data_IF_422025487436
#
_entry.id   IF_422025487436
#
_cell.length_a   1.000
_cell.length_b   1.000
_cell.length_c   1.000
_cell.angle_alpha   90.00
_cell.angle_beta   90.00
_cell.angle_gamma   90.00
#
_symmetry.space_group_name_H-M   'P 1'
#
loop_
_entity.id
_entity.type
_entity.pdbx_description
1 polymer ?
#
# COMPACT_ATOMS: atom_id res chain seq x y z
N UNK A 1 -29.51 -8.07 75.61
CA UNK A 1 -30.44 -6.92 75.38
C UNK A 1 -29.25 -6.36 73.72
N UNK A 2 -30.05 -6.46 72.59
CA UNK A 2 -29.18 -5.95 71.49
C UNK A 2 -28.24 -4.88 70.96
N UNK A 3 -26.98 -5.41 71.20
CA UNK A 3 -25.55 -4.57 70.32
C UNK A 3 -25.57 -4.68 68.90
N UNK A 4 -26.04 -3.32 68.29
CA UNK A 4 -25.85 -2.92 67.17
C UNK A 4 -24.17 -2.22 66.20
N UNK A 5 -23.69 -3.25 66.09
CA UNK A 5 -22.43 -2.61 65.66
C UNK A 5 -22.78 -2.24 64.09
N UNK A 6 -22.63 -0.70 64.27
CA UNK A 6 -22.28 -0.25 62.70
C UNK A 6 -20.99 -0.35 61.83
N UNK A 7 -20.64 -1.40 60.81
CA UNK A 7 -19.76 -1.65 59.84
C UNK A 7 -19.24 -0.59 59.00
N UNK A 8 -18.36 0.52 59.33
CA UNK A 8 -18.18 1.45 57.86
C UNK A 8 -17.79 0.37 56.88
N UNK A 9 -17.88 0.42 55.95
CA UNK A 9 -17.64 0.08 54.41
C UNK A 9 -16.55 0.82 54.02
N UNK A 10 -15.77 0.23 53.72
CA UNK A 10 -14.30 1.03 52.47
C UNK A 10 -14.54 1.39 51.50
N UNK A 11 -14.45 2.64 50.70
CA UNK A 11 -14.46 2.78 49.32
C UNK A 11 -13.71 1.82 48.43
N UNK A 12 -14.04 0.90 47.53
CA UNK A 12 -13.28 -0.25 46.40
C UNK A 12 -12.68 1.52 45.62
N UNK A 13 -11.74 1.24 45.50
CA UNK A 13 -11.26 2.03 44.28
C UNK A 13 -11.93 1.70 43.08
N UNK A 14 -12.09 2.19 41.70
CA UNK A 14 -12.02 1.40 40.64
C UNK A 14 -10.94 0.58 40.15
N UNK A 15 -10.93 -0.68 39.47
CA UNK A 15 -9.85 -1.21 39.33
C UNK A 15 -9.66 -0.68 37.73
N UNK A 16 -8.24 -0.51 37.77
CA UNK A 16 -7.50 0.19 36.28
C UNK A 16 -8.07 -1.00 35.39
N UNK A 17 -8.61 -0.94 34.41
CA UNK A 17 -8.76 -1.79 33.19
C UNK A 17 -6.71 -2.19 32.65
N UNK A 18 -6.98 -3.37 32.48
CA UNK A 18 -5.65 -4.11 32.23
C UNK A 18 -4.94 -3.20 30.97
N UNK A 19 -3.56 -2.85 31.55
CA UNK A 19 -2.82 -2.50 30.59
C UNK A 19 -2.52 -3.42 29.28
N UNK A 20 -3.14 -2.68 28.11
CA UNK A 20 -3.17 -3.61 26.63
C UNK A 20 -1.45 -3.76 26.94
N UNK A 21 -0.92 -4.73 25.98
CA UNK A 21 0.63 -4.62 25.95
C UNK A 21 1.13 -4.22 25.44
N UNK A 22 2.01 -3.56 25.74
CA UNK A 22 2.62 -2.63 24.82
C UNK A 22 2.80 -3.14 23.38
N UNK A 23 2.79 -2.71 22.15
CA UNK A 23 2.44 -2.34 20.86
C UNK A 23 3.76 -2.80 20.44
N UNK A 24 4.79 -3.76 20.73
CA UNK A 24 5.72 -4.59 19.88
C UNK A 24 5.63 -3.43 18.85
N UNK A 25 6.71 -2.37 19.01
CA UNK A 25 6.82 -1.80 18.04
C UNK A 25 7.87 -2.82 16.60
N UNK A 26 7.07 -2.79 15.68
CA UNK A 26 7.00 -3.86 14.33
C UNK A 26 8.45 -2.89 13.93
N UNK A 27 9.51 -4.18 13.55
CA UNK A 27 10.59 -3.53 13.14
C UNK A 27 10.96 -2.64 11.85
N UNK A 28 11.17 -1.53 12.72
CA UNK A 28 11.29 -0.63 10.78
C UNK A 28 12.15 -1.05 9.89
N UNK A 29 12.87 -1.84 9.81
CA UNK A 29 13.32 -2.47 8.82
C UNK A 29 13.02 -3.75 7.68
N UNK A 30 13.09 -3.37 6.53
CA UNK A 30 12.56 -4.40 5.65
C UNK A 30 12.54 -5.71 6.11
N UNK A 31 11.90 -6.55 5.63
CA UNK A 31 11.84 -8.16 5.98
C UNK A 31 12.70 -9.08 4.46
N UNK A 32 13.84 -9.12 4.57
CA UNK A 32 13.64 -10.38 3.19
C UNK A 32 14.28 -11.55 3.47
N UNK A 33 13.74 -12.25 3.02
CA UNK A 33 13.89 -13.79 2.66
C UNK A 33 14.67 -14.61 1.72
N UNK A 34 15.18 -14.72 1.98
CA UNK A 34 16.97 -15.33 1.41
C UNK A 34 17.06 -17.12 1.38
N UNK A 35 16.43 -17.03 0.11
CA UNK A 35 16.57 -18.82 -0.19
C UNK A 35 17.95 -19.56 -0.96
N UNK A 36 18.61 -20.14 -0.61
CA UNK A 36 19.75 -20.85 -0.95
C UNK A 36 19.72 -22.46 -0.19
N UNK A 37 20.03 -23.13 -1.43
CA UNK A 37 20.78 -24.61 -0.34
C UNK A 37 21.93 -24.72 -0.99
N UNK A 38 22.24 -25.75 0.12
CA UNK A 38 24.16 -26.05 0.72
C UNK A 38 25.01 -24.47 0.06
N UNK A 39 25.66 -24.51 -0.66
CA UNK A 39 26.82 -23.60 -1.15
C UNK A 39 26.06 -22.18 -1.26
N UNK A 40 25.20 -22.26 -1.79
CA UNK A 40 24.22 -20.70 -1.43
C UNK A 40 24.09 -20.42 -0.54
N UNK A 41 23.61 -21.32 0.15
CA UNK A 41 23.12 -20.65 1.89
C UNK A 41 24.08 -20.69 2.34
N UNK A 42 24.97 -21.55 2.51
CA UNK A 42 25.81 -20.72 3.49
C UNK A 42 26.42 -19.41 2.94
N UNK A 43 26.70 -18.61 2.11
CA UNK A 43 27.22 -17.45 1.45
C UNK A 43 26.23 -16.84 2.01
N UNK A 44 24.70 -16.63 1.54
CA UNK A 44 23.99 -15.90 2.30
C UNK A 44 23.95 -15.78 3.31
N UNK A 45 24.05 -17.18 4.32
CA UNK A 45 24.25 -17.10 5.89
C UNK A 45 25.37 -16.25 6.41
N UNK A 46 26.74 -15.84 5.62
CA UNK A 46 27.90 -15.22 5.66
C UNK A 46 27.53 -13.93 5.73
N UNK A 47 26.52 -13.54 4.37
CA UNK A 47 26.87 -12.13 4.12
C UNK A 47 25.84 -11.51 4.76
N UNK A 48 24.47 -12.20 5.14
CA UNK A 48 23.21 -11.37 5.68
C UNK A 48 23.81 -10.38 6.64
N UNK A 49 24.37 -11.23 8.10
CA UNK A 49 24.61 -9.93 9.01
C UNK A 49 25.39 -8.77 8.34
N UNK A 50 25.93 -8.86 7.18
CA UNK A 50 26.52 -7.49 6.69
C UNK A 50 25.50 -5.98 6.48
N UNK A 51 24.17 -6.77 6.51
CA UNK A 51 22.83 -5.57 5.81
C UNK A 51 21.85 -5.50 7.17
N UNK A 52 22.29 -6.09 8.47
CA UNK A 52 21.50 -5.98 9.64
C UNK A 52 21.09 -4.48 9.91
N UNK A 53 21.56 -3.45 9.97
CA UNK A 53 21.58 -2.18 9.66
C UNK A 53 20.65 -1.80 8.35
N UNK A 54 20.61 -2.41 7.31
CA UNK A 54 19.43 -1.73 6.10
C UNK A 54 18.34 -2.66 6.06
N UNK A 55 18.43 -4.23 6.30
CA UNK A 55 17.44 -5.12 6.47
C UNK A 55 17.36 -6.25 7.30
N UNK A 56 16.24 -6.83 7.73
CA UNK A 56 15.92 -7.97 8.80
C UNK A 56 15.99 -9.03 7.75
N UNK A 57 17.24 -10.15 7.17
CA UNK A 57 17.60 -11.01 6.20
C UNK A 57 17.55 -12.44 7.08
N UNK A 58 16.33 -12.81 6.90
CA UNK A 58 16.46 -14.24 7.16
C UNK A 58 16.64 -15.10 6.06
N UNK A 59 17.51 -15.88 6.14
CA UNK A 59 17.99 -17.04 5.21
C UNK A 59 17.81 -18.82 5.33
N UNK A 60 16.86 -19.03 4.46
CA UNK A 60 16.24 -20.41 4.41
C UNK A 60 16.77 -21.53 3.31
N UNK A 61 16.84 -22.59 4.24
CA UNK A 61 17.17 -23.47 3.76
C UNK A 61 16.34 -24.29 2.52
N UNK A 62 15.31 -23.65 1.86
CA UNK A 62 14.62 -24.42 0.88
C UNK A 62 14.31 -23.98 -0.10
N UNK A 63 14.01 -24.72 -0.82
CA UNK A 63 13.95 -24.84 -2.57
C UNK A 63 12.51 -25.29 -3.11
N UNK A 64 12.21 -24.92 -4.71
CA UNK A 64 11.17 -25.08 -5.52
C UNK A 64 10.17 -24.88 -4.39
N UNK A 65 9.13 -25.76 -4.48
CA UNK A 65 8.13 -25.99 -3.90
C UNK A 65 7.91 -26.06 -2.44
N UNK A 66 8.84 -26.09 -1.83
CA UNK A 66 8.64 -26.47 -0.37
C UNK A 66 9.34 -24.70 0.15
N UNK A 67 9.82 -23.96 -1.04
CA UNK A 67 9.96 -22.47 -0.52
C UNK A 67 8.69 -21.82 -0.66
N UNK A 68 8.13 -22.49 -1.94
CA UNK A 68 6.79 -21.74 -2.28
C UNK A 68 6.03 -21.76 -1.09
N UNK A 69 5.95 -23.20 -0.65
CA UNK A 69 4.68 -23.19 0.42
C UNK A 69 5.30 -22.76 1.96
N UNK A 70 6.36 -22.21 2.20
CA UNK A 70 6.53 -21.59 3.55
C UNK A 70 6.32 -20.44 3.03
N UNK A 71 6.84 -19.30 2.00
CA UNK A 71 6.05 -18.39 1.88
C UNK A 71 4.89 -18.01 2.18
N UNK A 72 3.81 -18.82 1.14
CA UNK A 72 2.38 -18.64 1.67
C UNK A 72 2.07 -19.25 3.17
N UNK A 73 2.55 -19.72 3.50
CA UNK A 73 2.28 -20.19 5.51
C UNK A 73 2.60 -18.60 6.07
N UNK A 74 3.40 -18.36 5.52
CA UNK A 74 4.24 -17.03 6.09
C UNK A 74 2.86 -15.61 5.99
N UNK A 75 2.53 -15.72 4.64
CA UNK A 75 1.96 -14.54 4.17
C UNK A 75 0.57 -14.26 4.80
N UNK A 76 -0.08 -15.92 5.06
CA UNK A 76 -1.25 -16.34 5.56
C UNK A 76 -1.38 -15.46 7.02
N UNK A 77 -0.39 -15.75 7.72
CA UNK A 77 -0.13 -15.22 9.22
C UNK A 77 0.67 -13.82 9.34
N UNK A 78 0.61 -13.08 8.26
CA UNK A 78 1.14 -11.81 8.05
C UNK A 78 0.28 -10.93 9.04
N UNK A 79 0.19 -9.85 9.97
CA UNK A 79 -0.57 -9.36 10.39
C UNK A 79 -0.56 -7.87 9.30
N UNK A 80 -2.22 -7.62 9.71
CA UNK A 80 -2.56 -6.34 8.49
C UNK A 80 -1.45 -4.97 9.38
N UNK A 81 -0.84 -4.30 8.17
CA UNK A 81 0.23 -3.43 8.40
C UNK A 81 1.93 -3.94 7.92
N UNK A 82 1.80 -5.06 8.03
CA UNK A 82 3.07 -5.78 7.58
C UNK A 82 3.80 -5.63 6.54
N UNK A 83 4.30 -5.30 5.59
CA UNK A 83 4.80 -5.13 4.50
C UNK A 83 6.09 -4.65 4.39
N UNK A 84 7.18 -4.65 2.94
CA UNK A 84 7.05 -5.64 2.23
C UNK A 84 8.20 -6.70 2.80
N UNK A 85 8.17 -8.10 2.10
CA UNK A 85 8.51 -9.32 2.22
C UNK A 85 9.31 -9.28 0.40
N UNK A 86 10.61 -9.04 0.55
CA UNK A 86 11.55 -9.75 -0.91
C UNK A 86 11.98 -10.70 -0.60
N UNK A 87 12.17 -11.18 -2.02
CA UNK A 87 12.53 -12.65 -2.16
C UNK A 87 13.94 -12.31 -2.50
N UNK A 88 15.46 -13.25 -1.94
CA UNK A 88 16.27 -13.15 -2.45
C UNK A 88 16.59 -15.07 -2.75
N UNK A 89 17.01 -15.12 -4.61
CA UNK A 89 17.04 -16.40 -5.36
C UNK A 89 18.04 -16.17 -6.21
N UNK A 90 18.65 -17.68 -5.97
CA UNK A 90 19.28 -17.65 -7.32
C UNK A 90 18.71 -18.72 -8.28
N UNK A 91 19.48 -18.42 -9.76
CA UNK A 91 18.89 -19.87 -10.87
C UNK A 91 17.47 -20.60 -10.65
N UNK A 92 17.46 -21.34 -11.32
CA UNK A 92 16.48 -22.19 -11.18
C UNK A 92 15.25 -22.28 -9.98
N UNK A 93 15.77 -22.01 -9.07
CA UNK A 93 15.12 -21.84 -7.64
C UNK A 93 14.41 -20.82 -7.69
N UNK A 94 15.44 -19.52 -7.82
CA UNK A 94 14.46 -17.89 -8.12
C UNK A 94 13.36 -17.70 -9.33
N UNK A 95 13.69 -18.64 -10.45
CA UNK A 95 12.96 -18.65 -11.56
C UNK A 95 12.06 -18.91 -11.25
N UNK A 96 11.50 -20.53 -10.60
CA UNK A 96 10.42 -21.31 -9.91
C UNK A 96 9.56 -20.03 -8.99
N UNK A 97 10.30 -19.09 -7.71
CA UNK A 97 9.85 -18.69 -6.97
C UNK A 97 8.74 -17.98 -7.66
N UNK A 98 9.25 -16.49 -8.89
CA UNK A 98 9.00 -15.86 -9.36
C UNK A 98 8.18 -15.99 -10.48
N UNK A 99 7.78 -17.04 -10.70
CA UNK A 99 6.30 -17.62 -11.43
C UNK A 99 5.33 -18.50 -10.42
N UNK A 100 5.34 -18.59 -9.17
CA UNK A 100 4.54 -19.01 -8.53
C UNK A 100 4.12 -17.76 -7.40
N UNK A 101 4.66 -16.97 -6.80
CA UNK A 101 4.19 -16.15 -6.10
C UNK A 101 4.84 -14.99 -6.34
N UNK A 102 3.58 -13.75 -5.99
CA UNK A 102 3.45 -12.37 -6.07
C UNK A 102 4.14 -11.41 -5.41
N UNK A 103 5.14 -12.06 -5.09
CA UNK A 103 6.36 -10.62 -3.74
C UNK A 103 7.65 -10.81 -5.31
N UNK A 104 8.09 -9.74 -4.77
CA UNK A 104 9.03 -9.34 -5.77
C UNK A 104 10.26 -10.22 -5.40
N UNK A 105 11.12 -10.84 -6.66
CA UNK A 105 12.08 -11.82 -6.45
C UNK A 105 13.37 -11.27 -6.51
N UNK A 106 14.63 -10.91 -6.25
CA UNK A 106 15.80 -10.33 -6.50
C UNK A 106 16.39 -11.51 -7.06
N UNK A 107 16.84 -11.64 -8.03
CA UNK A 107 17.96 -13.09 -8.67
C UNK A 107 19.13 -12.89 -8.72
N UNK A 108 20.18 -13.58 -7.44
CA UNK A 108 21.32 -13.47 -7.84
C UNK A 108 21.86 -13.94 -9.81
N UNK A 109 22.14 -12.90 -10.21
CA UNK A 109 22.94 -13.65 -11.52
C UNK A 109 24.20 -13.84 -11.63
N UNK A 110 24.46 -13.90 -12.98
CA UNK A 110 25.51 -14.73 -12.94
C UNK A 110 26.46 -13.71 -13.97
N UNK A 111 26.80 -12.21 -13.62
CA UNK A 111 27.95 -12.00 -14.37
C UNK A 111 29.20 -12.21 -15.82
N UNK A 112 29.35 -12.03 -16.29
CA UNK A 112 30.36 -12.58 -17.09
C UNK A 112 32.06 -12.70 -16.56
N UNK A 113 32.39 -11.91 -15.18
CA UNK A 113 33.34 -11.53 -14.39
C UNK A 113 33.18 -13.53 -13.27
N UNK A 114 31.95 -13.75 -13.10
CA UNK A 114 32.16 -14.80 -12.38
C UNK A 114 31.93 -15.99 -12.99
N UNK A 115 31.50 -16.19 -14.26
CA UNK A 115 31.90 -17.37 -14.89
C UNK A 115 33.32 -17.53 -15.55
N UNK A 116 34.11 -16.45 -15.73
CA UNK A 116 35.67 -16.00 -15.81
C UNK A 116 36.79 -16.59 -14.19
N UNK A 117 36.03 -16.54 -13.61
CA UNK A 117 36.47 -16.62 -11.77
C UNK A 117 36.60 -17.94 -11.59
N UNK A 118 35.24 -18.87 -12.02
CA UNK A 118 34.98 -20.08 -11.80
C UNK A 118 35.66 -20.82 -12.67
N UNK A 119 35.88 -20.21 -14.40
CA UNK A 119 36.47 -20.99 -15.29
C UNK A 119 38.47 -21.58 -14.76
N UNK A 120 39.19 -19.93 -14.63
CA UNK A 120 39.86 -20.06 -14.40
C UNK A 120 40.10 -20.52 -12.70
N UNK A 121 39.58 -20.57 -11.89
CA UNK A 121 39.62 -21.68 -10.68
C UNK A 121 39.18 -23.16 -11.47
N UNK A 122 38.80 -23.40 -11.77
CA UNK A 122 38.72 -24.93 -12.68
C UNK A 122 39.83 -24.89 -13.88
N UNK A 123 40.40 -24.25 -14.16
CA UNK A 123 41.80 -24.53 -14.95
C UNK A 123 42.98 -25.14 -13.98
N UNK A 124 43.05 -24.22 -13.19
CA UNK A 124 44.16 -25.00 -11.98
C UNK A 124 44.06 -26.16 -11.68
N UNK A 125 42.90 -26.35 -11.68
CA UNK A 125 42.66 -28.16 -11.18
C UNK A 125 42.94 -29.23 -12.53
N UNK A 126 41.99 -28.62 -13.73
CA UNK A 126 41.95 -30.04 -14.58
C UNK A 126 41.85 -28.90 -15.99
N UNK A 127 42.34 -29.70 -17.18
CA UNK A 127 41.85 -28.87 -18.30
C UNK A 127 40.31 -29.55 -19.32
N UNK A 128 40.02 -30.93 -17.93
CA UNK A 128 39.16 -31.44 -18.98
C UNK A 128 37.50 -30.86 -18.02
N UNK A 129 37.09 -29.71 -18.54
CA UNK A 129 36.17 -28.22 -17.93
C UNK A 129 34.93 -28.65 -18.83
N UNK A 130 33.64 -28.87 -18.42
CA UNK A 130 32.63 -28.60 -18.25
C UNK A 130 31.76 -27.34 -17.47
N UNK A 131 30.59 -26.29 -18.30
CA UNK A 131 29.92 -25.89 -17.95
C UNK A 131 28.58 -26.17 -18.15
N UNK A 132 27.95 -25.97 -16.86
CA UNK A 132 26.35 -26.49 -17.09
C UNK A 132 25.74 -25.34 -16.42
N UNK A 133 24.40 -25.01 -17.32
CA UNK A 133 23.77 -23.90 -16.92
C UNK A 133 22.27 -24.56 -17.01
N UNK A 134 20.95 -23.98 -16.29
CA UNK A 134 19.73 -23.95 -16.17
C UNK A 134 18.81 -23.29 -17.76
N UNK A 135 18.32 -24.23 -18.35
CA UNK A 135 17.44 -24.33 -19.78
C UNK A 135 17.99 -23.56 -20.88
N UNK A 136 19.02 -22.65 -20.69
CA UNK A 136 19.63 -22.08 -21.85
C UNK A 136 21.12 -21.43 -21.42
N UNK A 137 21.81 -21.83 -22.14
CA UNK A 137 23.65 -21.48 -22.14
C UNK A 137 23.65 -19.96 -22.70
N UNK A 138 23.90 -19.01 -21.54
CA UNK A 138 23.68 -17.45 -21.91
C UNK A 138 24.74 -17.60 -23.53
N UNK A 139 24.01 -16.70 -24.35
CA UNK A 139 24.69 -16.76 -25.81
C UNK A 139 25.86 -16.18 -26.34
N UNK A 140 26.15 -15.43 -24.94
CA UNK A 140 28.10 -14.99 -25.23
C UNK A 140 28.74 -15.89 -24.80
N UNK A 141 28.62 -17.03 -24.45
CA UNK A 141 29.60 -17.72 -23.85
C UNK A 141 30.16 -18.59 -25.15
N UNK A 142 28.86 -19.59 -26.24
CA UNK A 142 29.24 -19.81 -27.04
C UNK A 142 30.33 -19.39 -28.08
N UNK A 143 30.21 -17.97 -28.14
CA UNK A 143 31.04 -17.07 -29.28
C UNK A 143 32.27 -17.21 -28.19
N UNK A 144 32.23 -16.59 -26.85
CA UNK A 144 33.53 -17.22 -26.24
C UNK A 144 34.19 -17.97 -26.41
N UNK A 145 33.72 -19.15 -26.16
CA UNK A 145 34.62 -20.55 -26.04
C UNK A 145 35.04 -20.81 -27.26
N UNK A 146 34.85 -20.13 -28.56
CA UNK A 146 35.04 -20.18 -29.58
C UNK A 146 36.14 -19.53 -30.12
N UNK A 147 36.05 -17.98 -29.11
CA UNK A 147 37.02 -16.82 -29.92
C UNK A 147 38.35 -17.66 -28.74
N UNK A 148 38.38 -17.53 -28.06
CA UNK A 148 39.33 -17.92 -26.70
C UNK A 148 39.98 -19.97 -26.92
N UNK A 149 39.51 -20.34 -27.43
CA UNK A 149 39.88 -21.86 -27.54
C UNK A 149 39.70 -22.69 -26.83
N UNK A 150 39.18 -22.32 -25.42
CA UNK A 150 38.83 -23.02 -24.32
C UNK A 150 38.55 -24.26 -23.95
N UNK A 151 37.83 -25.15 -24.63
CA UNK A 151 37.69 -26.44 -25.29
C UNK A 151 36.78 -26.24 -24.21
N UNK A 152 35.87 -25.93 -23.76
CA UNK A 152 34.50 -26.26 -22.45
C UNK A 152 33.70 -27.22 -23.33
N UNK A 153 33.24 -28.08 -22.64
CA UNK A 153 32.22 -28.83 -23.05
C UNK A 153 30.81 -27.82 -22.15
N UNK A 154 29.74 -27.42 -22.93
CA UNK A 154 28.81 -26.69 -22.55
C UNK A 154 27.12 -27.81 -22.28
N UNK A 155 26.51 -27.83 -21.24
CA UNK A 155 25.46 -28.71 -21.20
C UNK A 155 24.83 -27.72 -20.55
N UNK A 156 23.23 -28.10 -20.90
CA UNK A 156 22.20 -27.31 -20.16
C UNK A 156 21.48 -28.12 -19.32
N UNK A 157 20.46 -27.98 -18.25
CA UNK A 157 19.27 -28.90 -17.36
C UNK A 157 18.32 -28.14 -17.38
N UNK A 158 17.12 -28.81 -17.06
CA UNK A 158 16.03 -28.47 -16.83
C UNK A 158 15.23 -28.73 -15.38
N UNK A 159 15.96 -29.74 -14.92
CA UNK A 159 15.02 -30.37 -13.71
C UNK A 159 16.32 -31.01 -12.74
N UNK A 160 16.02 -31.66 -11.74
CA UNK A 160 17.34 -32.69 -11.04
C UNK A 160 17.28 -33.52 -11.12
N UNK A 161 16.39 -34.49 -12.05
CA UNK A 161 16.70 -35.32 -12.67
C UNK A 161 17.75 -35.47 -13.99
N UNK A 162 17.45 -34.41 -14.88
CA UNK A 162 18.34 -34.17 -15.93
C UNK A 162 19.30 -33.38 -15.66
N UNK A 163 19.62 -32.89 -14.42
CA UNK A 163 20.82 -32.32 -13.62
C UNK A 163 21.72 -33.68 -12.99
N UNK A 164 20.91 -34.53 -12.95
CA UNK A 164 21.91 -35.58 -12.35
C UNK A 164 22.51 -36.61 -13.71
N UNK A 165 21.71 -36.90 -14.39
CA UNK A 165 21.67 -37.70 -15.44
C UNK A 165 23.34 -36.86 -16.51
N UNK A 166 22.92 -35.56 -16.70
CA UNK A 166 23.77 -34.44 -17.09
C UNK A 166 25.56 -35.01 -16.70
N UNK A 167 25.22 -34.71 -14.81
CA UNK A 167 26.68 -34.92 -14.25
C UNK A 167 27.40 -36.52 -14.71
N UNK A 168 26.63 -37.50 -14.43
CA UNK A 168 26.91 -39.02 -15.07
C UNK A 168 27.26 -39.19 -16.33
N UNK A 169 26.87 -38.40 -17.56
CA UNK A 169 27.28 -38.19 -19.01
C UNK A 169 28.41 -37.87 -18.77
N UNK A 170 28.63 -36.53 -18.29
CA UNK A 170 29.85 -35.68 -18.35
C UNK A 170 31.21 -36.50 -17.50
N UNK A 171 30.74 -37.06 -16.33
CA UNK A 171 31.91 -38.19 -15.97
C UNK A 171 32.20 -39.05 -17.06
N UNK A 172 31.36 -39.84 -17.43
CA UNK A 172 31.76 -41.15 -18.62
C UNK A 172 32.74 -40.46 -19.27
N UNK A 173 32.31 -39.41 -20.24
CA UNK A 173 33.04 -38.08 -21.23
C UNK A 173 34.50 -38.31 -20.22
N UNK A 174 34.58 -38.22 -19.35
CA UNK A 174 36.40 -38.16 -18.58
C UNK A 174 36.56 -36.23 -18.56
N UNK A 175 35.41 -36.09 -18.34
CA UNK A 175 35.54 -34.44 -17.85
C UNK A 175 35.62 -34.84 -16.09
N UNK A 176 36.50 -33.87 -15.48
CA UNK A 176 36.91 -33.97 -14.54
C UNK A 176 36.20 -32.77 -13.48
N UNK A 177 36.08 -31.82 -13.48
CA UNK A 177 35.72 -30.07 -13.53
C UNK A 177 34.44 -29.97 -13.99
N UNK A 178 33.10 -29.64 -13.27
CA UNK A 178 31.86 -29.14 -13.69
C UNK A 178 31.61 -27.72 -13.23
N UNK A 179 31.67 -26.75 -13.61
CA UNK A 179 31.33 -25.36 -13.21
C UNK A 179 29.89 -25.16 -13.45
N UNK A 180 28.94 -24.88 -12.52
CA UNK A 180 27.40 -24.39 -12.57
C UNK A 180 26.78 -23.77 -11.38
N UNK A 181 25.40 -24.13 -11.20
CA UNK A 181 25.26 -23.25 -10.30
C UNK A 181 24.76 -24.60 -9.23
N UNK A 182 24.48 -23.91 -7.77
CA UNK A 182 24.62 -25.22 -6.72
C UNK A 182 24.18 -27.05 -7.08
N UNK A 183 23.17 -26.86 -7.48
CA UNK A 183 22.22 -27.92 -7.43
C UNK A 183 23.93 -28.93 -8.79
N UNK A 184 24.07 -28.51 -9.83
CA UNK A 184 24.94 -29.39 -10.76
C UNK A 184 26.42 -29.40 -10.02
N UNK A 185 27.38 -28.34 -9.52
CA UNK A 185 28.42 -27.75 -8.56
C UNK A 185 28.00 -29.27 -7.38
N UNK A 186 27.26 -29.40 -6.40
CA UNK A 186 26.87 -30.49 -6.07
C UNK A 186 26.99 -31.85 -6.22
N UNK A 187 26.16 -31.95 -7.09
CA UNK A 187 26.17 -33.49 -7.84
C UNK A 187 27.25 -33.79 -8.64
N UNK A 188 28.16 -32.84 -9.15
CA UNK A 188 29.61 -33.45 -9.75
C UNK A 188 30.64 -33.81 -8.17
N UNK A 189 30.33 -33.01 -7.22
CA UNK A 189 31.07 -33.31 -6.04
C UNK A 189 30.93 -34.37 -5.99
N UNK A 190 29.65 -34.66 -5.30
CA UNK A 190 29.10 -36.75 -5.13
C UNK A 190 29.06 -37.62 -6.14
N UNK A 191 29.59 -36.96 -7.47
CA UNK A 191 30.23 -38.18 -8.45
C UNK A 191 31.47 -38.20 -8.04
N UNK A 192 32.40 -37.71 -7.48
CA UNK A 192 33.79 -37.49 -7.58
C UNK A 192 34.28 -36.49 -8.57
N UNK A 193 33.72 -35.63 -8.87
CA UNK A 193 34.61 -34.33 -9.95
C UNK A 193 34.66 -33.30 -9.30
N UNK A 194 35.70 -32.29 -9.58
CA UNK A 194 35.37 -31.15 -8.98
C UNK A 194 34.11 -29.97 -9.44
N UNK A 195 33.51 -29.59 -8.18
CA UNK A 195 32.10 -28.93 -8.13
C UNK A 195 32.30 -27.56 -7.79
N UNK A 196 32.43 -26.94 -8.84
CA UNK A 196 33.10 -25.37 -9.11
C UNK A 196 31.51 -24.63 -8.83
N UNK A 197 30.89 -23.95 -8.34
CA UNK A 197 30.12 -23.00 -7.42
C UNK A 197 30.14 -21.59 -8.74
N UNK A 198 29.10 -21.39 -9.38
CA UNK A 198 29.20 -20.36 -10.46
C UNK A 198 29.00 -19.31 -9.67
N UNK A 199 28.37 -18.70 -8.38
CA UNK A 199 28.20 -17.31 -8.00
C UNK A 199 29.17 -16.96 -7.16
N UNK A 200 29.68 -16.01 -7.09
CA UNK A 200 30.65 -15.14 -6.45
C UNK A 200 29.91 -14.51 -5.00
N UNK A 201 30.96 -14.17 -4.26
CA UNK A 201 30.37 -12.95 -3.43
C UNK A 201 29.50 -12.22 -3.61
N UNK A 202 30.45 -11.06 -4.83
CA UNK A 202 30.01 -10.06 -5.38
C UNK A 202 28.75 -10.32 -5.81
N UNK A 203 27.93 -11.18 -6.81
CA UNK A 203 27.21 -11.73 -7.48
C UNK A 203 25.90 -11.46 -6.21
N UNK A 204 26.77 -12.22 -5.13
CA UNK A 204 25.34 -12.27 -3.97
C UNK A 204 24.85 -11.09 -3.25
N UNK A 205 26.10 -10.64 -3.23
CA UNK A 205 25.87 -8.84 -2.50
C UNK A 205 24.68 -7.72 -3.27
N UNK A 206 25.26 -8.03 -4.87
CA UNK A 206 24.27 -7.45 -5.68
C UNK A 206 22.84 -7.72 -5.56
N UNK A 207 22.87 -8.68 -5.42
CA UNK A 207 20.93 -9.12 -5.12
C UNK A 207 20.51 -9.07 -4.40
N UNK A 208 21.27 -9.41 -2.66
CA UNK A 208 21.04 -8.38 -1.43
C UNK A 208 20.70 -6.88 -1.43
N UNK A 209 21.81 -5.89 -2.13
CA UNK A 209 21.33 -4.94 -2.49
C UNK A 209 20.23 -4.51 -3.24
N UNK A 210 19.93 -5.44 -4.20
CA UNK A 210 18.94 -5.41 -5.22
C UNK A 210 17.53 -5.24 -4.08
N UNK A 211 17.92 -6.15 -3.44
CA UNK A 211 16.33 -6.54 -2.71
C UNK A 211 15.93 -5.63 -1.38
N UNK A 212 17.16 -5.31 -0.68
CA UNK A 212 16.85 -3.91 0.04
C UNK A 212 16.56 -2.81 -0.75
N UNK A 213 16.76 -2.55 -1.91
CA UNK A 213 16.35 -1.20 -2.38
C UNK A 213 14.99 -1.51 -3.06
N UNK A 214 14.41 -2.75 -3.71
CA UNK A 214 13.32 -3.12 -3.86
C UNK A 214 12.37 -3.30 -2.50
N UNK A 215 12.64 -3.66 -1.40
CA UNK A 215 12.01 -3.47 0.07
C UNK A 215 11.65 -1.94 0.34
N UNK A 216 12.68 -0.95 -0.08
CA UNK A 216 12.74 0.05 0.17
C UNK A 216 11.71 1.20 -0.52
N UNK A 217 11.37 0.66 -1.93
CA UNK A 217 10.80 1.62 -2.59
C UNK A 217 8.99 0.65 -2.50
N UNK A 218 8.71 0.02 -2.04
CA UNK A 218 7.66 -0.82 -2.03
C UNK A 218 7.38 -0.55 -0.50
N UNK A 219 7.97 -0.19 0.54
CA UNK A 219 7.82 0.55 1.59
C UNK A 219 7.02 1.85 1.82
N UNK A 220 7.60 2.92 0.45
CA UNK A 220 7.70 4.22 0.52
C UNK A 220 6.53 3.81 -0.25
N UNK A 221 5.90 2.79 -1.32
CA UNK A 221 4.37 3.22 -1.92
C UNK A 221 3.59 2.61 -0.81
N UNK A 222 3.56 1.88 -0.06
CA UNK A 222 2.73 1.20 0.87
C UNK A 222 2.64 2.32 1.67
N UNK A 223 3.67 3.26 2.14
CA UNK A 223 3.16 4.40 3.07
C UNK A 223 2.44 5.51 2.43
N UNK A 224 2.56 5.38 1.22
CA UNK A 224 1.99 6.87 0.33
C UNK A 224 0.81 6.34 0.05
N UNK A 225 0.24 5.32 -0.22
CA UNK A 225 -1.11 4.57 0.05
C UNK A 225 -1.50 4.60 1.18
N UNK A 226 -1.40 4.32 1.90
CA UNK A 226 -1.87 4.24 3.59
C UNK A 226 -2.23 5.66 3.63
N UNK A 227 -1.56 6.17 3.66
CA UNK A 227 -1.45 8.04 3.86
C UNK A 227 -2.40 8.69 3.25
N UNK A 228 -2.76 8.13 1.59
CA UNK A 228 -3.82 8.75 0.68
C UNK A 228 -4.96 7.98 1.13
N UNK A 229 -5.11 6.58 1.76
CA UNK A 229 -6.20 6.18 2.29
C UNK A 229 -6.72 6.64 3.79
N UNK A 230 -5.61 7.36 4.77
CA UNK A 230 -6.09 8.14 5.46
C UNK A 230 -6.83 9.19 5.52
N UNK A 231 -6.08 10.23 4.59
CA UNK A 231 -6.83 10.93 3.94
C UNK A 231 -8.28 11.39 3.33
N UNK A 232 -8.29 10.12 2.13
CA UNK A 232 -9.65 9.64 1.65
C UNK A 232 -10.95 9.32 2.58
N UNK A 233 -10.29 8.63 3.84
CA UNK A 233 -10.94 8.34 4.48
C UNK A 233 -11.61 9.23 5.63
N UNK A 234 -11.18 10.11 5.70
CA UNK A 234 -11.16 11.53 7.10
C UNK A 234 -11.98 12.72 5.99
N UNK A 235 -11.95 12.39 4.79
CA UNK A 235 -13.27 13.54 3.81
C UNK A 235 -14.73 13.06 4.15
N UNK A 236 -15.27 14.34 4.36
CA UNK A 236 -17.11 14.03 4.78
C UNK A 236 -17.66 13.74 3.38
N UNK A 237 -17.08 14.32 2.77
CA UNK A 237 -17.43 14.18 1.03
C UNK A 237 -17.38 13.29 0.41
N UNK A 238 -18.36 11.88 0.21
CA UNK A 238 -18.54 11.12 -0.44
C UNK A 238 -17.12 10.99 -1.88
N UNK A 239 -16.58 10.06 -1.72
CA UNK A 239 -15.84 9.95 -3.24
C UNK A 239 -15.45 8.29 -3.53
N UNK A 240 -16.00 8.49 -4.78
CA UNK A 240 -15.85 6.59 -5.71
C UNK A 240 -14.95 7.03 -6.77
N UNK A 241 -13.41 6.49 -7.14
CA UNK A 241 -13.31 5.90 -8.09
C UNK A 241 -13.38 4.91 -9.29
N UNK A 242 -13.94 4.58 -10.35
CA UNK A 242 -14.13 4.10 -11.36
C UNK A 242 -13.43 3.66 -12.50
N UNK A 243 -12.98 2.51 -12.61
CA UNK A 243 -12.00 1.82 -13.95
C UNK A 243 -12.65 2.40 -15.41
N UNK A 244 -12.27 2.11 -16.51
CA UNK A 244 -13.08 2.35 -18.00
C UNK A 244 -13.88 1.40 -17.95
N UNK A 245 -14.49 0.54 -17.04
CA UNK A 245 -15.77 -0.49 -17.08
C UNK A 245 -16.64 -0.07 -16.24
N UNK A 246 -16.47 1.17 -15.48
CA UNK A 246 -17.45 1.90 -14.78
C UNK A 246 -17.00 0.69 -13.07
N UNK A 247 -16.47 -0.03 -12.99
CA UNK A 247 -16.04 -0.98 -12.06
C UNK A 247 -15.42 -0.39 -10.87
N UNK A 248 -16.26 -0.47 -9.59
CA UNK A 248 -15.69 0.36 -8.52
C UNK A 248 -14.23 -0.10 -7.92
N UNK A 249 -13.52 0.56 -8.18
CA UNK A 249 -12.02 0.24 -7.49
C UNK A 249 -11.21 1.25 -6.18
N UNK A 250 -12.12 2.04 -5.95
CA UNK A 250 -12.62 2.56 -4.73
C UNK A 250 -13.52 3.20 -4.20
N UNK A 251 -13.48 3.77 -2.96
CA UNK A 251 -14.45 4.71 -1.96
C UNK A 251 -14.30 4.98 -0.87
N UNK A 252 -14.21 5.94 -0.64
CA UNK A 252 -14.25 6.70 0.69
C UNK A 252 -15.49 5.74 1.54
N UNK A 253 -15.38 6.15 2.99
CA UNK A 253 -16.61 5.42 4.21
C UNK A 253 -17.77 6.35 3.79
N UNK A 254 -17.46 8.01 3.97
CA UNK A 254 -18.19 8.61 3.83
C UNK A 254 -19.60 7.88 2.21
N UNK A 255 -18.55 7.98 0.72
CA UNK A 255 -19.36 7.35 0.02
C UNK A 255 -20.23 6.18 0.22
N UNK A 256 -19.55 5.16 1.00
CA UNK A 256 -20.34 4.04 1.13
C UNK A 256 -21.17 3.84 2.25
N UNK A 257 -21.89 5.16 2.98
CA UNK A 257 -22.83 5.57 3.75
C UNK A 257 -23.57 5.82 2.76
N UNK A 258 -23.09 7.08 1.59
CA UNK A 258 -24.19 7.84 0.92
C UNK A 258 -24.55 6.94 -0.06
N UNK A 259 -24.13 5.45 -0.16
CA UNK A 259 -24.67 4.62 -1.00
C UNK A 259 -25.69 3.31 -0.23
N UNK A 260 -25.63 3.57 0.83
CA UNK A 260 -25.68 2.74 1.97
C UNK A 260 -25.87 0.96 2.06
N UNK A 261 -24.25 0.75 1.52
CA UNK A 261 -23.45 -0.29 1.42
C UNK A 261 -22.36 -0.31 1.91
N UNK A 262 -21.88 -1.62 2.28
CA UNK A 262 -20.46 -1.70 3.03
C UNK A 262 -19.29 -1.51 1.83
N UNK A 263 -18.71 -1.25 1.71
CA UNK A 263 -17.28 -0.74 0.90
C UNK A 263 -16.85 -1.96 0.48
N UNK A 264 -16.62 -3.21 1.02
CA UNK A 264 -16.54 -4.58 0.60
C UNK A 264 -17.51 -5.23 -0.26
N UNK A 265 -18.55 -4.99 -0.15
CA UNK A 265 -19.79 -5.43 -0.86
C UNK A 265 -19.73 -4.25 -2.19
N UNK A 266 -19.05 -3.70 -2.32
CA UNK A 266 -19.63 -2.55 -3.46
C UNK A 266 -18.21 -2.48 -4.11
N UNK A 267 -16.58 -3.13 -3.90
CA UNK A 267 -15.25 -3.17 -4.53
C UNK A 267 -16.06 -4.24 -5.98
N UNK A 268 -15.75 -4.16 -6.82
CA UNK A 268 -15.39 -4.33 -8.38
C UNK A 268 -17.14 -3.76 -9.18
N UNK A 269 -18.18 -4.13 -8.49
CA UNK A 269 -19.42 -4.02 -8.99
C UNK A 269 -19.12 -2.95 -9.88
N UNK A 270 -20.32 -2.84 -11.00
CA UNK A 270 -20.39 -1.44 -11.28
C UNK A 270 -21.36 -0.22 -10.72
N UNK A 271 -20.82 0.58 -10.96
CA UNK A 271 -21.34 2.01 -9.89
C UNK A 271 -23.43 2.40 -10.72
N UNK A 272 -23.33 2.15 -11.92
CA UNK A 272 -24.25 2.38 -12.54
C UNK A 272 -25.47 1.24 -11.90
N UNK A 273 -24.73 -0.21 -11.45
CA UNK A 273 -25.81 -1.19 -10.98
C UNK A 273 -26.56 -1.08 -9.64
N UNK A 274 -25.57 -0.09 -9.21
CA UNK A 274 -25.72 0.14 -7.63
C UNK A 274 -26.24 1.69 -7.04
N UNK A 275 -26.47 2.79 -8.09
CA UNK A 275 -26.86 3.88 -8.31
C UNK A 275 -26.46 4.61 -9.75
N UNK A 276 -27.54 4.11 -10.93
CA UNK A 276 -27.81 4.74 -11.66
C UNK A 276 -28.21 6.17 -12.26
N UNK A 277 -28.31 6.77 -10.98
CA UNK A 277 -27.99 8.25 -11.23
C UNK A 277 -26.44 8.77 -10.66
N UNK A 278 -26.14 7.98 -10.38
CA UNK A 278 -24.56 8.59 -10.34
C UNK A 278 -23.65 7.81 -11.27
N UNK A 279 -24.06 7.38 -12.00
CA UNK A 279 -22.82 7.01 -13.45
C UNK A 279 -22.27 8.00 -13.68
N UNK A 280 -21.02 7.01 -14.38
CA UNK A 280 -20.33 7.89 -15.09
C UNK A 280 -19.93 7.47 -16.27
N UNK A 281 -20.44 7.26 -16.88
CA UNK A 281 -20.63 6.49 -18.37
C UNK A 281 -20.51 7.86 -19.61
N UNK A 282 -20.92 8.87 -18.92
CA UNK A 282 -20.58 9.79 -20.18
C UNK A 282 -19.03 10.32 -19.60
N UNK A 283 -18.52 10.98 -18.43
CA UNK A 283 -17.52 11.14 -18.40
C UNK A 283 -16.46 10.11 -18.91
N UNK A 284 -16.88 8.72 -19.10
CA UNK A 284 -15.49 8.16 -19.56
C UNK A 284 -15.56 7.53 -20.87
N UNK A 285 -16.96 7.80 -21.26
CA UNK A 285 -16.79 8.01 -22.88
C UNK A 285 -16.23 9.51 -23.68
N UNK A 286 -16.88 10.42 -22.96
CA UNK A 286 -16.36 11.75 -23.27
C UNK A 286 -14.85 12.73 -23.02
N UNK A 287 -14.34 11.88 -21.78
CA UNK A 287 -13.67 12.80 -21.30
C UNK A 287 -13.94 14.04 -20.38
N UNK A 288 -14.94 14.09 -20.58
CA UNK A 288 -15.70 15.15 -19.87
C UNK A 288 -15.87 15.27 -18.37
N UNK A 289 -15.13 16.38 -18.26
CA UNK A 289 -15.27 17.28 -16.48
C UNK A 289 -16.52 17.39 -16.35
N UNK A 290 -17.32 17.34 -15.64
CA UNK A 290 -18.43 18.17 -15.54
C UNK A 290 -18.31 18.51 -13.60
N UNK A 291 -18.49 19.76 -13.10
CA UNK A 291 -18.35 20.24 -11.76
C UNK A 291 -19.47 20.62 -11.59
N UNK A 292 -19.95 20.60 -9.95
CA UNK A 292 -21.33 21.37 -9.43
C UNK A 292 -22.38 20.42 -9.87
N UNK A 293 -22.36 19.83 -10.22
CA UNK A 293 -24.16 19.40 -11.05
C UNK A 293 -24.90 18.43 -9.76
N UNK A 294 -26.26 19.25 -9.82
CA UNK A 294 -27.40 18.81 -8.85
C UNK A 294 -27.53 17.36 -9.09
N UNK A 295 -27.46 16.19 -8.19
CA UNK A 295 -28.12 14.99 -8.75
C UNK A 295 -28.83 14.83 -7.71
N UNK A 296 -29.91 14.04 -7.49
CA UNK A 296 -30.72 13.53 -6.84
C UNK A 296 -30.59 11.80 -6.36
N UNK A 297 -30.31 11.46 -5.29
CA UNK A 297 -30.15 9.84 -5.29
C UNK A 297 -30.95 9.84 -3.99
N UNK A 298 -31.69 9.41 -4.49
CA UNK A 298 -33.53 9.02 -3.76
C UNK A 298 -33.96 10.01 -3.09
N UNK A 299 -33.95 10.17 -1.83
CA UNK A 299 -34.33 11.52 -1.06
C UNK A 299 -33.55 12.75 -1.38
N UNK A 300 -31.90 12.45 -1.42
CA UNK A 300 -30.90 13.08 -1.15
C UNK A 300 -30.70 14.47 -1.87
N UNK A 301 -30.41 15.39 -2.30
CA UNK A 301 -29.97 16.26 -3.02
C UNK A 301 -28.24 16.72 -2.33
N UNK A 302 -27.78 16.09 -3.83
CA UNK A 302 -25.87 15.91 -3.84
C UNK A 302 -25.59 16.98 -4.78
N UNK A 303 -24.64 17.73 -4.64
CA UNK A 303 -23.74 18.60 -5.29
C UNK A 303 -22.70 17.43 -6.02
N UNK A 304 -22.11 17.46 -7.23
CA UNK A 304 -21.75 16.12 -7.60
C UNK A 304 -20.27 16.72 -8.82
N UNK A 305 -19.04 16.47 -8.68
CA UNK A 305 -18.35 16.49 -9.45
C UNK A 305 -17.75 15.72 -9.58
N UNK A 306 -17.78 15.14 -12.01
CA UNK A 306 -17.26 14.48 -12.40
C UNK A 306 -16.07 14.79 -12.86
N UNK A 307 -15.22 13.65 -12.91
CA UNK A 307 -13.69 13.94 -13.56
C UNK A 307 -13.03 13.05 -13.99
N UNK A 308 -12.44 12.54 -15.14
CA UNK A 308 -11.51 11.71 -15.61
C UNK A 308 -10.23 11.59 -15.50
N UNK A 309 -10.13 10.37 -14.97
CA UNK A 309 -8.86 9.85 -14.54
C UNK A 309 -7.94 9.70 -16.02
N UNK A 310 -6.77 10.73 -15.59
CA UNK A 310 -5.68 10.20 -16.91
C UNK A 310 -4.42 10.59 -16.11
N UNK A 311 -3.49 8.93 -16.83
CA UNK A 311 -2.48 8.90 -16.55
C UNK A 311 -1.59 8.72 -17.65
N UNK A 312 -0.45 9.15 -17.34
CA UNK A 312 0.11 9.53 -18.82
C UNK A 312 -0.15 9.57 -19.95
N UNK A 313 -1.49 10.26 -19.89
CA UNK A 313 -2.15 10.94 -21.23
C UNK A 313 -2.98 9.95 -21.65
N UNK A 314 -3.27 8.70 -20.98
CA UNK A 314 -4.30 8.09 -21.43
C UNK A 314 -5.38 7.90 -20.40
N UNK A 315 -7.02 7.74 -20.39
CA UNK A 315 -7.71 7.85 -19.15
C UNK A 315 -7.96 6.69 -19.14
N UNK A 316 -7.56 6.35 -18.13
CA UNK A 316 -8.41 4.97 -16.94
C UNK A 316 -9.17 4.55 -15.96
N UNK A 317 -10.10 6.06 -15.95
CA UNK A 317 -11.02 5.45 -15.05
C UNK A 317 -12.19 7.07 -14.83
N UNK A 318 -12.57 7.22 -13.91
CA UNK A 318 -12.86 8.25 -13.63
C UNK A 318 -13.43 8.39 -12.30
N UNK A 319 -13.23 9.72 -11.52
CA UNK A 319 -13.65 9.80 -10.02
C UNK A 319 -15.13 10.57 -9.47
N UNK A 320 -16.04 10.30 -9.26
CA UNK A 320 -17.03 10.99 -8.56
C UNK A 320 -16.86 11.38 -7.09
N UNK A 321 -17.05 12.97 -6.86
CA UNK A 321 -16.35 13.42 -5.66
C UNK A 321 -18.76 13.72 -5.47
N UNK A 322 -19.21 13.31 -4.39
CA UNK A 322 -20.34 13.92 -3.40
C UNK A 322 -20.63 14.70 -2.81
N UNK A 323 -20.99 15.70 -2.27
CA UNK A 323 -21.29 16.40 -1.54
C UNK A 323 -22.72 16.57 -0.78
N UNK A 324 -22.94 16.22 0.58
CA UNK A 324 -24.28 16.35 0.53
C UNK A 324 -24.65 17.70 1.46
N UNK A 325 -25.07 18.90 1.02
CA UNK A 325 -25.73 20.44 1.56
C UNK A 325 -26.15 20.46 2.74
N UNK A 326 -26.85 19.56 2.73
CA UNK A 326 -28.16 19.21 4.28
C UNK A 326 -26.89 18.71 5.16
N UNK A 327 -25.79 18.08 4.95
CA UNK A 327 -24.68 18.21 6.49
C UNK A 327 -24.37 19.52 6.68
N UNK A 328 -23.90 20.18 5.25
CA UNK A 328 -23.02 21.32 5.75
C UNK A 328 -24.49 22.61 6.52
N UNK A 329 -25.20 23.15 6.46
CA UNK A 329 -26.44 23.36 7.20
C UNK A 329 -26.63 22.74 7.92
N UNK A 330 -26.48 21.54 8.27
CA UNK A 330 -26.83 20.64 9.79
C UNK A 330 -25.76 21.60 10.80
N UNK A 331 -24.44 21.40 10.50
CA UNK A 331 -23.15 21.93 10.98
C UNK A 331 -23.51 23.60 11.41
N UNK A 332 -23.73 24.42 10.46
CA UNK A 332 -24.31 26.01 10.46
C UNK A 332 -25.15 25.75 11.41
N UNK A 333 -26.17 24.78 11.55
CA UNK A 333 -27.46 25.36 12.94
C UNK A 333 -26.70 24.60 14.40
N UNK A 334 -25.75 23.67 14.05
CA UNK A 334 -24.93 23.36 15.24
C UNK A 334 -24.31 24.77 15.72
N UNK A 335 -23.40 25.11 14.91
CA UNK A 335 -22.72 26.45 15.40
C UNK A 335 -23.60 27.29 15.79
N UNK A 336 -24.76 27.97 15.60
CA UNK A 336 -25.46 29.18 15.61
C UNK A 336 -26.07 28.16 17.50
N UNK A 337 -26.59 27.19 17.58
CA UNK A 337 -27.40 26.70 18.47
C UNK A 337 -25.99 26.74 19.92
N UNK A 338 -25.01 26.33 19.72
CA UNK A 338 -23.80 26.55 20.82
C UNK A 338 -23.11 27.84 21.01
N UNK A 339 -23.52 28.69 19.89
CA UNK A 339 -23.27 30.23 20.06
C UNK A 339 -24.28 30.98 20.77
N UNK A 340 -25.82 30.54 20.98
CA UNK A 340 -26.85 31.22 21.58
C UNK A 340 -26.83 30.54 22.70
N UNK A 341 -25.80 29.58 22.86
CA UNK A 341 -25.18 28.88 24.92
C UNK A 341 -24.19 29.40 25.45
N UNK A 342 -23.42 30.70 24.60
CA UNK A 342 -22.90 31.70 25.38
C UNK A 342 -23.89 32.76 25.44
N UNK A 343 -23.97 33.10 27.43
CA UNK A 343 -24.50 34.54 27.68
C UNK A 343 -23.28 35.16 26.86
N UNK A 344 -24.47 36.01 26.34
CA UNK A 344 -23.81 37.37 25.84
C UNK A 344 -23.75 38.67 26.88
N UNK A 345 -22.53 39.10 27.35
CA UNK A 345 -22.91 40.07 28.17
C UNK A 345 -23.76 41.19 27.54
N UNK A 346 -25.35 41.15 28.07
CA UNK A 346 -26.12 42.02 27.59
C UNK A 346 -25.75 42.93 28.39
N UNK A 347 -25.16 43.84 27.90
CA UNK A 347 -25.74 45.67 27.72
C UNK A 347 -25.72 46.18 26.24
N UNK A 348 -27.51 45.74 25.91
CA UNK A 348 -27.97 46.69 25.16
C UNK A 348 -27.58 47.89 25.25
N UNK A 349 -26.96 48.66 24.48
CA UNK A 349 -26.33 49.75 24.78
C UNK A 349 -27.59 50.73 24.76
N UNK A 350 -28.44 50.52 23.23
CA UNK A 350 -29.60 51.53 22.85
C UNK A 350 -30.70 50.47 22.74
N UNK A 351 -31.57 51.50 23.17
CA UNK A 351 -33.24 50.59 23.07
C UNK A 351 -34.28 50.85 21.43
N UNK A 352 -35.46 50.32 21.20
CA UNK A 352 -35.99 51.04 19.93
C UNK A 352 -36.57 52.34 20.30
N UNK A 353 -36.47 53.13 21.53
CA UNK A 353 -36.82 54.39 21.98
C UNK A 353 -35.81 55.32 21.87
N UNK A 354 -34.62 54.46 21.73
CA UNK A 354 -33.66 55.61 22.09
C UNK A 354 -32.98 56.00 20.10
N UNK A 355 -33.94 55.90 19.10
CA UNK A 355 -33.73 56.10 17.59
C UNK A 355 -34.38 57.20 17.69
N UNK A 356 -33.86 58.25 17.08
CA UNK A 356 -34.16 59.85 17.18
C UNK A 356 -35.27 59.79 15.76
N UNK A 357 -35.90 61.13 16.52
CA UNK A 357 -37.70 61.23 15.66
C UNK A 357 -38.52 60.62 15.77
N UNK A 358 -39.73 61.20 15.70
CA UNK A 358 -41.37 61.26 15.54
C UNK A 358 -42.02 61.17 14.18
N UNK A 359 -41.37 61.04 12.79
CA UNK A 359 -42.30 61.13 12.26
C UNK A 359 -42.99 59.65 11.62
N UNK A 360 -43.94 59.62 10.74
CA UNK A 360 -44.66 58.85 10.98
C UNK A 360 -44.28 57.36 10.48
N UNK A 361 -42.99 57.58 9.68
CA UNK A 361 -42.07 56.55 8.88
C UNK A 361 -41.02 55.94 9.75
N UNK A 362 -40.62 56.72 11.00
CA UNK A 362 -40.02 55.90 12.06
C UNK A 362 -40.83 55.24 12.93
N UNK A 363 -42.00 55.34 13.10
CA UNK A 363 -43.01 55.45 14.32
C UNK A 363 -43.34 53.92 13.82
N UNK A 364 -43.59 53.63 12.75
CA UNK A 364 -43.75 52.02 11.58
C UNK A 364 -42.55 51.43 11.32
N UNK A 365 -40.98 51.68 11.53
CA UNK A 365 -40.21 51.16 11.29
C UNK A 365 -40.09 50.55 12.93
N UNK A 366 -40.20 51.13 13.99
CA UNK A 366 -40.01 50.52 14.83
C UNK A 366 -41.07 49.67 15.32
N UNK A 367 -42.51 50.07 15.50
CA UNK A 367 -43.36 48.78 15.37
C UNK A 367 -43.14 47.53 14.55
N UNK A 368 -42.53 47.49 13.37
CA UNK A 368 -42.05 46.50 12.77
C UNK A 368 -41.30 45.79 13.22
N UNK A 369 -40.25 46.46 13.99
CA UNK A 369 -39.05 45.99 14.44
C UNK A 369 -39.55 45.08 15.48
N UNK A 370 -40.65 45.85 16.88
CA UNK A 370 -41.29 44.96 17.71
C UNK A 370 -41.73 43.56 17.23
N UNK A 371 -42.85 43.75 16.27
CA UNK A 371 -43.52 42.16 15.77
C UNK A 371 -42.12 41.60 15.07
N UNK A 372 -41.07 41.82 14.48
CA UNK A 372 -40.32 41.35 14.33
C UNK A 372 -39.30 40.45 15.58
N UNK A 373 -38.89 41.31 16.59
CA UNK A 373 -38.32 40.84 17.48
C UNK A 373 -39.06 39.84 18.29
N UNK A 374 -40.39 39.28 17.99
CA UNK A 374 -41.12 38.74 18.84
C UNK A 374 -41.48 37.55 18.05
N UNK A 375 -40.17 37.15 16.49
CA UNK A 375 -40.26 35.53 16.02
C UNK A 375 -39.00 35.39 15.76
N UNK A 376 -38.39 34.18 15.41
CA UNK A 376 -37.22 33.29 15.35
C UNK A 376 -36.85 33.73 13.38
N UNK A 377 -37.59 34.58 13.11
CA UNK A 377 -37.26 34.74 11.29
C UNK A 377 -36.10 35.13 11.40
N UNK A 378 -35.48 35.10 10.26
CA UNK A 378 -34.17 35.83 9.69
C UNK A 378 -34.52 37.32 9.52
N UNK A 379 -34.52 38.80 9.40
CA UNK A 379 -34.75 40.08 9.56
C UNK A 379 -33.40 40.39 8.61
N UNK A 380 -33.97 40.99 7.46
CA UNK A 380 -32.93 41.53 6.68
C UNK A 380 -33.72 42.80 7.22
N UNK A 381 -32.73 44.19 7.44
CA UNK A 381 -32.26 45.59 7.83
C UNK A 381 -31.84 45.99 6.69
N UNK A 382 -32.87 47.01 6.00
CA UNK A 382 -32.41 47.85 4.56
C UNK A 382 -32.20 49.40 4.73
N UNK A 383 -30.97 50.21 4.24
CA UNK A 383 -31.01 51.51 4.35
C UNK A 383 -29.80 51.92 4.21
N UNK A 384 -29.91 52.85 4.00
CA UNK A 384 -28.36 54.31 3.47
C UNK A 384 -27.81 54.37 4.55
N UNK A 385 -26.57 54.60 4.00
CA UNK A 385 -25.38 54.78 5.23
C UNK A 385 -25.79 55.54 6.13
N UNK A 386 -25.55 55.74 7.31
CA UNK A 386 -25.61 56.31 8.50
C UNK A 386 -27.12 56.33 8.70
N UNK A 387 -28.08 55.95 8.54
CA UNK A 387 -29.44 55.95 9.01
C UNK A 387 -29.48 55.20 10.24
N UNK A 388 -29.12 54.91 11.04
CA UNK A 388 -29.55 53.82 11.96
C UNK A 388 -29.61 52.57 12.36
N UNK A 389 -29.45 51.87 10.90
CA UNK A 389 -29.61 50.47 11.21
C UNK A 389 -29.37 49.31 11.98
N UNK A 390 -27.89 49.91 12.75
CA UNK A 390 -27.45 49.39 13.93
C UNK A 390 -27.85 49.41 15.29
N UNK A 391 -28.97 50.51 15.04
CA UNK A 391 -29.78 50.50 16.33
C UNK A 391 -30.94 49.61 16.46
N UNK A 392 -31.56 49.13 15.63
CA UNK A 392 -32.54 48.42 15.07
C UNK A 392 -32.18 47.47 14.99
N UNK A 393 -30.99 46.86 14.84
CA UNK A 393 -31.05 45.56 14.92
C UNK A 393 -30.21 44.53 16.35
N UNK A 394 -30.16 45.46 17.71
CA UNK A 394 -29.63 45.02 18.97
C UNK A 394 -30.93 44.61 19.26
#
# INVERSE_FOLDING_TARGET
MFQCSFQMARPTLPSQPPRTPASQQADPRPRLLAFGVRRLHSLLQELAPQYADRAAIEVLELGFADAVAEVRDRLAHLRPGQQAEVLVAAGSNGAYLRSHLELPVALVKVSGFDVMRALSHARRLTRRIAFVTYQQAPEPWRSFDEVFGLDITHRTYRDEDDARACVQELKDQGIEAVVGPGLVADLASEAGLHGIFLYSDDAVREALDDAVEIARIGRIEAARRERLNTILGQLKDGVVAVDMQERIETLNPAMAHLLGADAGTLLGRRLSDVAPELSLATTLRDARTETEAIQRLGHRMLVTSRLPIVEQGVQTGAVLACQDPAAIQRADRHLRSQRTHQPRPTATRYGLDDIAGSSATIARARDLARRCAASDATVLVVGESGTGKELLAQ
#
